data_IF_355197526509
#
_entry.id   IF_355197526509
#
_cell.length_a   1.000
_cell.length_b   1.000
_cell.length_c   1.000
_cell.angle_alpha   90.00
_cell.angle_beta   90.00
_cell.angle_gamma   90.00
#
_symmetry.space_group_name_H-M   'P 1'
#
loop_
_entity.id
_entity.type
_entity.pdbx_description
1 polymer ?
#
# COMPACT_ATOMS: atom_id res chain seq x y z
N UNK A 1 10.02 -11.74 4.03
CA UNK A 1 9.69 -10.34 4.70
C UNK A 1 11.34 -10.06 4.74
N UNK A 2 11.73 -11.17 5.87
CA UNK A 2 13.61 -10.53 6.51
C UNK A 2 14.24 -10.61 5.30
N UNK A 3 14.76 -11.25 4.75
CA UNK A 3 15.34 -11.26 2.96
C UNK A 3 15.61 -9.93 2.17
N UNK A 4 13.80 -9.72 2.27
CA UNK A 4 13.83 -8.78 1.27
C UNK A 4 14.24 -6.72 2.14
N UNK A 5 13.97 -7.32 3.24
CA UNK A 5 14.45 -5.92 4.35
C UNK A 5 15.86 -5.94 4.28
N UNK A 6 16.75 -6.92 4.18
CA UNK A 6 18.12 -7.14 4.02
C UNK A 6 18.28 -6.83 2.89
N UNK A 7 17.95 -7.32 2.05
CA UNK A 7 18.33 -6.87 0.50
C UNK A 7 17.95 -5.05 0.10
N UNK A 8 17.08 -4.58 0.77
CA UNK A 8 17.07 -3.36 0.75
C UNK A 8 18.03 -2.56 1.41
N UNK A 9 18.65 -2.88 2.63
CA UNK A 9 19.27 -2.45 3.33
C UNK A 9 20.74 -2.74 2.75
N UNK A 10 20.85 -3.82 2.31
CA UNK A 10 22.23 -3.87 1.29
C UNK A 10 22.15 -2.62 0.16
N UNK A 11 21.52 -2.58 -0.29
CA UNK A 11 21.08 -1.85 -1.58
C UNK A 11 21.29 -0.48 -1.19
N UNK A 12 20.74 -0.02 -0.05
CA UNK A 12 20.89 1.15 0.54
C UNK A 12 22.40 2.02 0.95
N UNK A 13 22.91 0.40 1.75
CA UNK A 13 24.30 0.84 1.71
C UNK A 13 25.48 0.76 0.24
N UNK A 14 25.36 0.50 0.06
CA UNK A 14 25.65 -0.27 -1.71
C UNK A 14 26.18 1.72 -2.01
N UNK A 15 24.37 2.03 -2.58
CA UNK A 15 24.10 3.07 -2.83
C UNK A 15 24.77 4.57 -2.57
N UNK A 16 25.13 4.30 -1.59
CA UNK A 16 25.09 5.60 -0.50
C UNK A 16 26.69 5.84 -0.52
N UNK A 17 27.76 4.21 -0.38
CA UNK A 17 28.77 4.08 -0.29
C UNK A 17 28.96 4.63 -1.63
N UNK A 18 28.97 4.29 -2.35
CA UNK A 18 29.69 4.81 -4.27
C UNK A 18 28.92 5.76 -4.68
N UNK A 19 27.76 6.53 -4.32
CA UNK A 19 27.33 7.79 -5.11
C UNK A 19 27.75 8.87 -4.45
N UNK A 20 27.65 8.79 -2.46
CA UNK A 20 27.81 9.84 -2.06
C UNK A 20 28.86 9.38 -1.20
N UNK A 21 29.84 8.65 -0.82
CA UNK A 21 31.02 8.38 -0.27
C UNK A 21 30.14 7.97 1.46
N UNK A 22 29.25 7.96 1.68
CA UNK A 22 28.74 7.42 2.76
C UNK A 22 29.24 6.03 3.49
N UNK A 23 29.97 6.17 4.34
CA UNK A 23 30.07 4.62 4.68
C UNK A 23 28.59 4.56 6.20
N UNK A 24 28.18 3.10 6.48
CA UNK A 24 27.20 2.76 7.26
C UNK A 24 25.97 3.17 7.45
N UNK A 25 25.99 3.39 5.90
CA UNK A 25 24.50 4.26 5.92
C UNK A 25 23.37 3.16 6.65
N UNK A 26 22.38 3.42 7.48
CA UNK A 26 21.41 2.64 7.68
C UNK A 26 20.34 3.28 8.19
N UNK A 27 19.34 3.89 7.70
CA UNK A 27 17.90 4.73 7.82
C UNK A 27 16.96 3.77 8.27
N UNK A 28 16.12 4.56 9.01
CA UNK A 28 15.34 3.47 9.88
C UNK A 28 14.09 3.10 8.69
N UNK A 29 13.81 2.16 8.85
CA UNK A 29 12.55 1.55 7.71
C UNK A 29 11.50 1.71 8.45
N UNK A 30 10.29 1.45 7.78
CA UNK A 30 9.09 1.12 8.01
C UNK A 30 8.54 0.90 7.00
N UNK A 31 8.12 -0.74 7.28
CA UNK A 31 7.21 -1.44 5.85
C UNK A 31 5.78 -1.86 6.66
N UNK A 32 5.35 -1.53 5.51
CA UNK A 32 4.02 -1.37 5.49
C UNK A 32 3.23 -1.99 4.62
N UNK A 33 2.41 -3.41 4.62
CA UNK A 33 2.27 -4.30 3.75
C UNK A 33 0.38 -3.59 3.63
N UNK A 34 -0.20 -3.54 1.97
CA UNK A 34 -1.42 -2.98 1.66
C UNK A 34 -2.35 -4.36 0.84
N UNK A 35 -2.83 -5.24 1.33
CA UNK A 35 -3.44 -6.26 0.85
C UNK A 35 -5.27 -5.59 0.36
N UNK A 36 -5.40 -4.95 -0.85
CA UNK A 36 -6.65 -5.07 -1.51
C UNK A 36 -7.10 -5.92 -1.58
N UNK A 37 -7.13 -7.41 -1.42
CA UNK A 37 -8.31 -8.50 -1.66
C UNK A 37 -8.21 -9.08 -0.71
N UNK A 38 -9.34 -9.23 0.21
CA UNK A 38 -9.66 -10.16 1.03
C UNK A 38 -10.87 -9.96 1.47
N UNK A 39 -11.74 -11.25 2.13
CA UNK A 39 -12.95 -11.44 2.34
C UNK A 39 -13.63 -10.59 3.42
N UNK A 40 -13.30 -9.71 4.56
CA UNK A 40 -13.94 -8.54 5.35
C UNK A 40 -14.30 -7.43 4.72
N UNK A 41 -15.68 -7.45 4.76
CA UNK A 41 -16.25 -5.88 4.29
C UNK A 41 -16.76 -5.46 5.29
N UNK A 42 -16.91 -3.73 5.84
CA UNK A 42 -17.45 -3.20 6.32
C UNK A 42 -18.54 -2.09 5.45
N UNK A 43 -19.16 -2.29 6.84
CA UNK A 43 -20.76 -1.30 6.41
C UNK A 43 -21.31 -0.16 7.85
N UNK A 44 -21.86 0.55 7.49
CA UNK A 44 -22.39 1.69 8.52
C UNK A 44 -23.88 0.92 8.30
N UNK A 45 -24.44 0.64 9.64
CA UNK A 45 -25.86 0.23 10.11
C UNK A 45 -26.10 1.52 10.44
N UNK A 46 -27.39 1.98 9.70
CA UNK A 46 -28.05 3.11 10.19
C UNK A 46 -29.53 2.67 10.38
N UNK A 47 -30.32 1.16 10.34
CA UNK A 47 -31.21 0.63 11.16
C UNK A 47 -32.40 0.66 10.00
N UNK A 48 -31.88 1.17 9.29
CA UNK A 48 -32.97 0.70 7.82
C UNK A 48 -31.91 0.22 6.53
N UNK A 49 -30.56 0.26 6.53
CA UNK A 49 -29.95 -0.30 5.31
C UNK A 49 -28.63 -0.34 6.08
N UNK A 50 -27.89 -0.85 5.26
CA UNK A 50 -26.46 -1.23 5.27
C UNK A 50 -25.82 -0.03 3.97
N UNK A 51 -25.01 0.83 4.45
CA UNK A 51 -24.31 1.02 3.84
C UNK A 51 -22.94 1.41 3.62
N UNK A 52 -21.75 2.11 2.69
CA UNK A 52 -20.75 1.97 2.83
C UNK A 52 -19.99 3.05 3.80
N UNK A 53 -19.06 2.82 4.36
CA UNK A 53 -18.01 3.24 5.38
C UNK A 53 -17.85 5.19 4.23
N UNK A 54 -18.09 5.69 5.04
CA UNK A 54 -17.23 7.35 4.56
C UNK A 54 -15.72 7.18 4.37
N UNK A 55 -15.97 7.89 3.22
CA UNK A 55 -14.19 8.40 2.90
C UNK A 55 -13.56 9.03 4.44
N UNK A 56 -12.45 8.28 4.23
CA UNK A 56 -11.78 8.86 5.59
C UNK A 56 -11.48 7.96 7.00
N UNK A 57 -12.71 7.21 6.77
CA UNK A 57 -13.03 6.32 7.53
C UNK A 57 -11.64 5.15 8.24
N UNK A 58 -11.37 5.08 9.16
CA UNK A 58 -10.27 3.92 9.53
C UNK A 58 -10.70 2.87 11.15
N UNK A 59 -11.05 1.58 10.26
CA UNK A 59 -10.71 0.71 11.45
C UNK A 59 -9.56 0.05 12.00
N UNK A 60 -9.49 -0.03 13.10
CA UNK A 60 -7.46 -0.39 13.50
C UNK A 60 -8.21 -0.75 15.24
N UNK A 61 -9.73 -1.09 15.49
CA UNK A 61 -9.89 -1.52 16.71
C UNK A 61 -10.81 -3.07 16.21
N UNK A 62 -10.82 -3.84 17.75
CA UNK A 62 -12.10 -4.65 17.68
C UNK A 62 -11.53 -5.91 16.43
N UNK A 63 -11.76 -5.80 15.42
CA UNK A 63 -11.83 -6.39 13.98
C UNK A 63 -10.71 -6.77 13.62
N UNK A 64 -9.71 -6.33 13.78
CA UNK A 64 -8.23 -6.24 14.06
C UNK A 64 -6.99 -7.78 14.20
N UNK A 65 -6.43 -8.12 13.38
CA UNK A 65 -5.39 -9.39 14.06
C UNK A 65 -4.72 -8.88 15.37
N UNK A 66 -4.69 -9.83 16.65
CA UNK A 66 -4.14 -9.40 17.25
C UNK A 66 -2.79 -9.75 17.73
N UNK A 67 -2.46 -10.54 16.43
CA UNK A 67 -0.96 -11.26 16.28
C UNK A 67 0.15 -9.88 15.34
N UNK A 68 -0.68 -8.57 15.11
CA UNK A 68 0.51 -7.94 14.11
C UNK A 68 -0.60 -6.71 14.05
N UNK A 69 0.15 -5.49 13.79
CA UNK A 69 -0.55 -4.35 13.92
C UNK A 69 -1.26 -5.06 12.69
N UNK A 70 -2.34 -4.44 12.93
CA UNK A 70 -3.63 -4.36 11.37
C UNK A 70 -4.46 -3.03 11.63
N UNK A 71 -4.44 -2.72 10.16
CA UNK A 71 -5.43 -1.38 10.35
C UNK A 71 -6.56 -1.45 9.04
N UNK A 72 -7.81 -1.11 8.52
CA UNK A 72 -8.62 -0.77 7.41
C UNK A 72 -8.80 0.77 7.17
N UNK A 73 -8.81 0.80 5.94
CA UNK A 73 -9.60 2.12 5.49
C UNK A 73 -10.16 2.41 4.78
N UNK A 74 -11.09 3.73 4.37
CA UNK A 74 -12.17 3.51 3.40
C UNK A 74 -11.12 4.72 2.74
N UNK A 75 -10.14 4.96 1.82
CA UNK A 75 -10.08 6.16 1.40
C UNK A 75 -10.79 6.62 0.56
N UNK A 76 -11.46 6.10 -0.28
CA UNK A 76 -11.97 6.91 -1.43
C UNK A 76 -13.85 6.56 -1.58
N UNK A 77 -14.68 7.41 -2.21
CA UNK A 77 -15.50 7.58 -2.33
C UNK A 77 -16.05 6.05 -3.56
N UNK A 78 -17.24 5.15 -2.76
CA UNK A 78 -17.58 4.05 -3.24
C UNK A 78 -18.49 4.34 -4.59
N UNK A 79 -18.10 4.31 -5.97
CA UNK A 79 -19.16 4.39 -6.82
C UNK A 79 -20.48 3.76 -7.03
N UNK A 80 -19.81 2.46 -6.94
CA UNK A 80 -20.90 1.41 -7.21
C UNK A 80 -20.68 -0.10 -6.32
N UNK A 81 -21.44 -0.77 -6.15
CA UNK A 81 -21.29 -2.08 -5.38
C UNK A 81 -20.91 -1.51 -3.67
N UNK A 82 -20.76 -2.60 -3.33
CA UNK A 82 -19.98 -2.78 -1.68
C UNK A 82 -18.31 -2.40 -1.53
N UNK A 83 -18.28 -1.13 -0.93
CA UNK A 83 -16.61 -0.81 -1.23
C UNK A 83 -15.55 -2.32 -0.15
N UNK A 84 -14.56 -2.37 -0.54
CA UNK A 84 -13.68 -2.88 0.01
C UNK A 84 -12.43 -1.95 0.19
N UNK A 85 -12.60 -1.94 2.11
CA UNK A 85 -11.47 -1.06 2.31
C UNK A 85 -9.94 -1.90 2.17
N UNK A 86 -9.12 -1.91 1.75
CA UNK A 86 -7.64 -2.47 2.05
C UNK A 86 -7.09 -3.07 3.71
N UNK A 87 -6.82 -3.97 3.70
CA UNK A 87 -5.93 -4.33 4.81
C UNK A 87 -4.72 -3.62 4.78
N UNK A 88 -4.28 -3.10 5.81
CA UNK A 88 -2.93 -2.13 5.93
C UNK A 88 -1.94 -3.42 7.42
N UNK A 89 -1.25 -3.70 7.08
CA UNK A 89 0.26 -4.21 8.39
C UNK A 89 1.30 -4.02 8.28
N UNK A 90 1.71 -3.42 9.74
CA UNK A 90 2.98 -3.03 9.49
C UNK A 90 3.90 -4.11 10.31
N UNK A 91 4.70 -4.83 9.56
CA UNK A 91 5.79 -6.04 10.74
C UNK A 91 7.00 -4.96 10.95
N UNK A 92 7.01 -4.24 10.37
CA UNK A 92 8.47 -3.22 10.43
C UNK A 92 8.44 -1.59 10.78
N UNK A 93 8.42 -0.96 11.90
CA UNK A 93 8.18 -0.36 12.15
C UNK A 93 9.82 0.10 13.09
N UNK A 94 10.50 0.66 12.38
CA UNK A 94 12.31 0.88 13.29
C UNK A 94 12.10 2.58 13.66
N UNK A 95 10.81 3.53 12.79
CA UNK A 95 11.00 5.02 13.04
C UNK A 95 9.91 4.91 14.14
N UNK A 96 9.43 4.58 15.11
CA UNK A 96 8.26 4.22 16.20
C UNK A 96 7.27 5.05 15.59
N UNK A 97 6.95 5.50 14.54
CA UNK A 97 5.54 5.95 14.10
C UNK A 97 4.28 5.24 14.91
N UNK A 98 3.57 6.06 15.34
CA UNK A 98 2.50 6.23 16.46
C UNK A 98 1.11 5.28 15.21
N UNK A 99 0.38 5.05 15.44
CA UNK A 99 -0.98 4.13 14.62
C UNK A 99 -1.43 5.68 14.02
N UNK A 100 -1.43 6.39 14.48
CA UNK A 100 -2.17 7.54 13.70
C UNK A 100 -1.56 8.48 12.71
N UNK A 101 0.10 8.63 13.11
CA UNK A 101 0.61 8.84 11.99
C UNK A 101 0.87 7.72 10.76
N UNK A 102 1.43 6.74 10.69
CA UNK A 102 0.89 5.51 10.14
C UNK A 102 -0.35 5.70 8.99
N UNK A 103 -1.96 5.39 9.87
CA UNK A 103 -2.67 6.00 9.36
C UNK A 103 -2.82 7.23 8.42
N UNK A 104 -2.40 8.36 8.83
CA UNK A 104 -2.29 9.85 8.36
C UNK A 104 -1.54 9.66 7.14
N UNK A 105 -0.49 8.84 7.12
CA UNK A 105 0.45 9.11 6.29
C UNK A 105 -0.01 8.24 4.83
N UNK A 106 -1.21 6.98 5.26
CA UNK A 106 -1.34 5.96 4.18
C UNK A 106 -2.49 6.66 3.51
N UNK A 107 -3.24 7.39 4.33
CA UNK A 107 -4.66 8.32 3.72
C UNK A 107 -3.75 9.70 2.87
N UNK A 108 -2.37 10.24 3.20
CA UNK A 108 -2.77 10.93 2.33
C UNK A 108 -2.14 10.35 1.41
N UNK A 109 -1.22 9.65 1.24
CA UNK A 109 -0.30 9.35 0.07
C UNK A 109 -1.69 8.83 -1.03
N UNK A 110 -3.32 8.74 -0.61
CA UNK A 110 -4.46 7.63 -1.68
C UNK A 110 -4.91 9.71 -2.00
N UNK A 111 -4.21 10.86 -1.88
CA UNK A 111 -4.23 12.10 -2.69
C UNK A 111 -4.23 12.31 -3.22
N UNK A 112 -2.72 11.78 -3.85
CA UNK A 112 -1.73 12.13 -4.43
C UNK A 112 -1.52 11.65 -5.79
N UNK A 113 -2.82 11.02 -6.20
CA UNK A 113 -3.15 10.37 -7.92
C UNK A 113 -3.20 11.59 -8.55
N UNK A 114 -2.31 11.56 -9.69
CA UNK A 114 -2.26 12.59 -10.48
C UNK A 114 -3.38 12.63 -11.99
N UNK A 115 -4.31 11.79 -11.97
CA UNK A 115 -4.94 11.18 -13.23
C UNK A 115 -6.07 11.73 -12.79
N UNK A 116 -6.83 11.89 -11.70
CA UNK A 116 -8.01 12.11 -11.21
C UNK A 116 -8.16 12.82 -9.76
N UNK A 117 -9.05 13.99 -10.11
CA UNK A 117 -9.46 14.89 -9.14
C UNK A 117 -9.95 14.39 -7.51
N UNK A 118 -9.81 12.88 -7.23
CA UNK A 118 -10.43 11.86 -6.37
C UNK A 118 -9.63 11.34 -5.18
N UNK A 119 -9.59 11.04 -4.62
CA UNK A 119 -8.58 10.03 -3.93
C UNK A 119 -9.16 8.44 -4.38
N UNK A 120 -7.78 8.11 -4.21
CA UNK A 120 -8.04 6.69 -5.16
C UNK A 120 -7.89 5.29 -3.41
N UNK A 121 -8.05 4.39 -4.02
CA UNK A 121 -8.25 2.78 -2.83
C UNK A 121 -7.34 2.29 -2.61
N UNK A 122 -5.96 3.00 -2.83
CA UNK A 122 -4.84 2.53 -2.24
C UNK A 122 -3.70 3.47 -2.26
N UNK A 123 -2.54 3.59 -1.24
CA UNK A 123 -1.41 4.49 -1.65
C UNK A 123 -1.38 4.95 -3.52
N UNK A 124 -0.57 5.69 -4.12
CA UNK A 124 -0.26 6.22 -5.11
C UNK A 124 1.27 5.46 -5.20
N UNK A 125 1.83 5.18 -4.20
CA UNK A 125 3.26 4.74 -4.70
C UNK A 125 2.85 2.84 -4.77
N UNK A 126 1.85 2.89 -4.48
CA UNK A 126 1.62 1.04 -4.82
C UNK A 126 0.94 0.94 -5.98
N UNK A 127 0.02 1.86 -6.32
CA UNK A 127 -0.93 1.83 -7.66
C UNK A 127 0.01 1.95 -8.60
N UNK A 128 0.98 2.91 -8.36
CA UNK A 128 2.11 3.23 -9.63
C UNK A 128 2.81 1.69 -10.02
N UNK A 129 2.94 1.49 -8.75
CA UNK A 129 4.02 0.17 -8.91
C UNK A 129 3.55 -1.09 -9.72
N UNK A 130 1.98 -1.08 -9.49
CA UNK A 130 1.06 -1.81 -10.05
C UNK A 130 1.12 -2.14 -11.72
N UNK A 131 0.72 -0.71 -11.29
CA UNK A 131 0.64 -0.18 -13.57
C UNK A 131 1.95 -0.73 -13.85
N UNK A 132 2.99 -0.04 -13.52
CA UNK A 132 4.99 -0.67 -13.95
C UNK A 132 4.68 -2.07 -14.55
N UNK A 133 4.42 -3.02 -13.52
CA UNK A 133 4.37 -4.23 -13.51
C UNK A 133 3.62 -4.57 -14.61
N UNK A 134 2.24 -3.80 -14.54
CA UNK A 134 1.50 -4.50 -15.92
C UNK A 134 1.79 -4.32 -17.35
N UNK A 135 2.59 -3.22 -17.47
CA UNK A 135 3.47 -2.31 -18.21
C UNK A 135 4.23 -3.52 -18.43
N UNK A 136 5.34 -3.33 -17.69
CA UNK A 136 6.57 -4.65 -17.84
C UNK A 136 5.91 -6.14 -18.35
N UNK A 137 5.29 -6.18 -17.66
CA UNK A 137 4.42 -7.85 -18.42
C UNK A 137 4.17 -7.46 -20.03
N UNK A 138 3.02 -6.30 -20.55
CA UNK A 138 2.74 -6.49 -21.33
C UNK A 138 4.05 -5.89 -22.82
N UNK A 139 4.99 -5.67 -22.41
CA UNK A 139 6.17 -5.71 -23.07
C UNK A 139 6.41 -6.85 -23.38
N UNK A 140 7.29 -7.65 -22.26
CA UNK A 140 7.43 -8.86 -21.95
C UNK A 140 6.83 -10.03 -22.95
N UNK A 141 5.39 -9.72 -23.20
CA UNK A 141 4.56 -10.72 -24.18
C UNK A 141 4.94 -9.61 -25.44
N UNK A 142 4.68 -8.98 -25.44
CA UNK A 142 4.53 -8.26 -26.98
C UNK A 142 6.31 -8.64 -27.39
N UNK A 143 7.47 -8.85 -26.48
CA UNK A 143 8.63 -9.33 -27.23
C UNK A 143 8.64 -10.63 -27.91
N UNK A 144 8.20 -11.50 -27.09
CA UNK A 144 7.43 -13.00 -26.90
C UNK A 144 6.97 -13.20 -28.38
N UNK A 145 5.97 -12.59 -28.39
CA UNK A 145 5.28 -12.79 -29.62
C UNK A 145 5.78 -12.11 -30.83
N UNK A 146 6.81 -11.33 -30.94
CA UNK A 146 7.69 -10.77 -32.31
C UNK A 146 8.34 -11.55 -32.54
N UNK A 147 9.01 -12.48 -31.48
CA UNK A 147 10.23 -13.52 -31.87
C UNK A 147 9.46 -14.84 -32.54
N UNK A 148 8.56 -15.21 -31.66
CA UNK A 148 7.48 -16.16 -31.94
C UNK A 148 7.66 -16.30 -33.42
N UNK A 149 6.98 -15.04 -34.47
CA UNK A 149 6.73 -14.76 -36.14
C UNK A 149 7.83 -14.46 -36.47
N UNK A 150 8.69 -15.11 -35.85
CA UNK A 150 10.06 -14.63 -37.09
C UNK A 150 10.66 -16.68 -36.92
#
# INVERSE_FOLDING_TARGET
MEGEIEAFRVGMRRYAKTTKGIENYSPRIVCIIACKRHNKRFALDNGRMLENCLPLTVIDKDITRPDTTEFFMQSHKIIKGTGKLPAYSMPLNEANLTMDEAQSLMMALCFTHQIVTQSISIPEPIYQADEWAKRGRNNFKAMVYVFLLI
#
